data_IF_190912693327
#
_entry.id   IF_190912693327
#
_cell.length_a   1.000
_cell.length_b   1.000
_cell.length_c   1.000
_cell.angle_alpha   90.00
_cell.angle_beta   90.00
_cell.angle_gamma   90.00
#
_symmetry.space_group_name_H-M   'P 1'
#
loop_
_entity.id
_entity.type
_entity.pdbx_description
1 polymer ?
#
# COMPACT_ATOMS: atom_id res chain seq x y z
N UNK A 1 -40.10 32.48 -27.27
CA UNK A 1 -39.59 32.46 -26.05
C UNK A 1 -40.55 30.97 -24.90
N UNK A 2 -40.16 29.84 -25.38
CA UNK A 2 -40.97 28.48 -25.06
C UNK A 2 -40.38 28.43 -23.42
N UNK A 3 -40.72 28.80 -22.43
CA UNK A 3 -40.37 28.26 -21.37
C UNK A 3 -40.49 26.96 -20.88
N UNK A 4 -39.51 26.03 -20.94
CA UNK A 4 -39.29 24.87 -20.80
C UNK A 4 -39.45 24.92 -19.22
N UNK A 5 -41.12 24.60 -19.24
CA UNK A 5 -41.01 23.67 -17.74
C UNK A 5 -40.05 22.53 -16.96
N UNK A 6 -39.38 23.10 -16.11
CA UNK A 6 -38.30 22.34 -15.46
C UNK A 6 -39.20 20.92 -14.75
N UNK A 7 -39.93 20.39 -15.14
CA UNK A 7 -40.50 18.91 -14.75
C UNK A 7 -38.64 18.24 -13.55
N UNK A 8 -38.87 19.36 -12.22
CA UNK A 8 -38.21 18.56 -11.15
C UNK A 8 -38.16 17.25 -11.21
N UNK A 9 -37.89 16.81 -12.14
CA UNK A 9 -37.17 15.04 -11.88
C UNK A 9 -35.68 14.83 -10.63
N UNK A 10 -36.31 15.04 -9.17
CA UNK A 10 -35.10 14.81 -8.31
C UNK A 10 -34.36 13.49 -8.93
N UNK A 11 -33.61 14.14 -8.62
CA UNK A 11 -32.00 13.14 -9.76
C UNK A 11 -31.88 12.42 -8.35
N UNK A 12 -32.89 10.80 -8.72
CA UNK A 12 -32.78 10.31 -7.75
C UNK A 12 -31.52 9.01 -8.20
N UNK A 13 -30.23 9.35 -7.49
CA UNK A 13 -29.32 8.39 -7.88
C UNK A 13 -29.49 7.25 -7.23
N UNK A 14 -28.89 5.87 -7.95
CA UNK A 14 -29.17 4.45 -6.57
C UNK A 14 -30.32 3.99 -6.46
N UNK A 15 -31.36 3.98 -7.64
CA UNK A 15 -32.60 3.68 -7.82
C UNK A 15 -32.59 1.82 -6.98
N UNK A 16 -34.09 1.54 -5.98
CA UNK A 16 -33.61 0.29 -5.41
C UNK A 16 -33.92 -0.93 -6.81
N UNK A 17 -34.47 -0.29 -8.22
CA UNK A 17 -34.91 -1.19 -9.55
C UNK A 17 -33.73 -1.53 -10.37
N UNK A 18 -32.86 -0.83 -10.11
CA UNK A 18 -31.10 -0.82 -11.27
C UNK A 18 -30.19 -1.53 -10.06
N UNK A 19 -30.44 -1.09 -8.44
CA UNK A 19 -29.23 -1.32 -7.63
C UNK A 19 -29.59 -2.31 -6.82
N UNK A 20 -28.82 -3.60 -7.09
CA UNK A 20 -29.16 -4.47 -5.94
C UNK A 20 -28.03 -3.97 -4.31
N UNK A 21 -28.58 -5.33 -3.71
CA UNK A 21 -27.69 -4.73 -2.56
C UNK A 21 -26.03 -5.73 -2.66
N UNK A 22 -25.86 -6.46 -4.00
CA UNK A 22 -24.55 -6.23 -4.09
C UNK A 22 -23.58 -5.30 -4.85
N UNK A 23 -24.66 -3.94 -5.64
CA UNK A 23 -24.20 -3.16 -6.13
C UNK A 23 -23.73 -2.02 -5.02
N UNK A 24 -24.99 -1.73 -3.87
CA UNK A 24 -24.47 -1.10 -3.20
C UNK A 24 -23.42 -1.49 -1.96
N UNK A 25 -23.14 -2.71 -1.59
CA UNK A 25 -21.89 -2.87 -0.70
C UNK A 25 -20.76 -2.94 -1.74
N UNK A 26 -21.05 -2.82 -3.10
CA UNK A 26 -19.48 -2.59 -3.61
C UNK A 26 -19.25 -0.94 -3.76
N UNK A 27 -20.05 -0.04 -3.82
CA UNK A 27 -19.83 1.28 -3.77
C UNK A 27 -19.26 1.76 -2.25
N UNK A 28 -20.27 0.96 -1.21
CA UNK A 28 -19.52 1.57 0.43
C UNK A 28 -18.33 0.76 0.25
N UNK A 29 -17.75 -0.24 -0.45
CA UNK A 29 -16.20 -0.38 -0.30
C UNK A 29 -15.88 0.11 -0.76
N UNK A 30 -15.84 1.55 -2.02
CA UNK A 30 -15.16 2.38 -2.62
C UNK A 30 -14.97 3.47 -1.45
N UNK A 31 -16.41 3.96 -1.53
CA UNK A 31 -16.05 5.13 0.01
C UNK A 31 -15.77 4.96 1.30
N UNK A 32 -15.16 3.48 1.60
CA UNK A 32 -14.71 3.41 2.81
C UNK A 32 -12.96 3.03 2.79
N UNK A 33 -12.77 2.79 1.34
CA UNK A 33 -11.47 2.47 1.53
C UNK A 33 -10.79 4.00 0.74
N UNK A 34 -11.49 4.83 0.07
CA UNK A 34 -11.05 5.78 -0.44
C UNK A 34 -10.89 6.85 0.93
N UNK A 35 -11.49 6.87 1.95
CA UNK A 35 -11.52 7.63 3.52
C UNK A 35 -10.14 7.07 3.69
N UNK A 36 -10.25 5.92 3.91
CA UNK A 36 -9.15 4.93 4.53
C UNK A 36 -7.68 5.39 4.07
N UNK A 37 -7.70 5.58 2.30
CA UNK A 37 -6.35 5.79 1.60
C UNK A 37 -5.99 7.79 1.81
N UNK A 38 -7.41 8.57 1.93
CA UNK A 38 -6.76 9.78 2.43
C UNK A 38 -6.15 9.76 3.87
N UNK A 39 -7.02 9.05 4.90
CA UNK A 39 -6.32 9.18 6.02
C UNK A 39 -5.07 8.75 6.21
N UNK A 40 -4.79 7.58 5.25
CA UNK A 40 -3.36 7.17 5.20
C UNK A 40 -2.51 8.41 4.99
N UNK A 41 -2.71 9.61 3.78
CA UNK A 41 -2.12 10.41 3.26
C UNK A 41 -1.81 11.56 4.10
N UNK A 42 -3.64 11.86 4.75
CA UNK A 42 -2.95 12.62 6.14
C UNK A 42 -1.62 12.33 6.80
N UNK A 43 -2.22 11.10 7.56
CA UNK A 43 -1.08 10.39 8.19
C UNK A 43 0.43 10.65 7.89
N UNK A 44 0.55 10.33 7.01
CA UNK A 44 1.74 9.99 5.97
C UNK A 44 2.48 11.35 6.12
N UNK A 45 2.03 12.59 5.71
CA UNK A 45 2.29 13.54 6.03
C UNK A 45 2.88 14.58 7.20
N UNK A 46 2.24 13.98 8.30
CA UNK A 46 2.41 14.16 9.66
C UNK A 46 3.75 13.43 9.90
N UNK A 47 3.81 12.17 9.73
CA UNK A 47 4.86 11.55 10.25
C UNK A 47 5.72 11.84 9.46
N UNK A 48 6.13 11.76 8.31
CA UNK A 48 7.52 12.33 7.29
C UNK A 48 7.88 13.89 8.23
N UNK A 49 6.86 14.49 8.68
CA UNK A 49 7.47 15.69 9.59
C UNK A 49 8.33 15.47 10.49
N UNK A 50 7.94 14.34 11.42
CA UNK A 50 8.52 13.64 12.36
C UNK A 50 9.59 12.56 12.67
N UNK A 51 10.08 11.65 11.48
CA UNK A 51 10.74 10.71 10.95
C UNK A 51 12.44 11.03 11.34
N UNK A 52 13.09 10.02 12.06
CA UNK A 52 14.67 10.83 11.43
C UNK A 52 14.67 9.90 10.01
N UNK A 53 15.62 8.41 10.04
CA UNK A 53 16.43 7.94 9.14
C UNK A 53 15.73 7.17 8.34
N UNK A 54 14.49 6.99 8.92
CA UNK A 54 13.02 6.00 8.31
C UNK A 54 12.55 7.01 7.41
N UNK A 55 12.63 8.42 7.08
CA UNK A 55 12.55 8.96 6.38
C UNK A 55 12.66 8.69 4.85
N UNK A 56 13.68 8.09 4.38
CA UNK A 56 13.78 7.30 3.27
C UNK A 56 12.65 6.05 2.82
N UNK A 57 12.37 5.31 3.68
CA UNK A 57 11.32 4.15 3.72
C UNK A 57 10.11 5.27 2.94
N UNK A 58 10.04 5.98 3.38
CA UNK A 58 8.80 7.37 2.90
C UNK A 58 9.55 8.11 2.00
N UNK A 59 9.81 7.62 1.48
CA UNK A 59 10.62 8.02 -0.28
C UNK A 59 9.40 8.59 -0.87
N UNK A 60 10.33 9.03 -2.16
CA UNK A 60 9.26 9.43 -3.42
C UNK A 60 8.49 8.34 -4.00
N UNK A 61 9.24 7.56 -4.06
CA UNK A 61 8.02 5.91 -4.63
C UNK A 61 7.07 5.20 -3.56
N UNK A 62 6.84 6.08 -2.04
CA UNK A 62 5.96 5.33 -1.00
C UNK A 62 4.85 6.32 -1.75
N UNK A 63 5.16 7.30 -1.55
CA UNK A 63 3.99 8.77 -1.77
C UNK A 63 3.34 8.64 -3.17
N UNK A 64 4.19 8.57 -4.21
CA UNK A 64 3.79 8.37 -5.79
C UNK A 64 2.63 7.39 -5.61
N UNK A 65 2.91 5.67 -4.82
CA UNK A 65 2.32 5.00 -4.80
C UNK A 65 0.86 4.90 -4.40
N UNK A 66 1.12 5.53 -3.23
CA UNK A 66 -0.51 6.09 -2.21
C UNK A 66 -1.05 7.00 -2.97
N UNK A 67 -0.32 8.22 -3.74
CA UNK A 67 -1.08 8.96 -4.35
C UNK A 67 -1.62 8.27 -5.82
N UNK A 68 -1.27 7.63 -6.23
CA UNK A 68 -1.63 6.97 -7.55
C UNK A 68 -3.10 5.84 -7.27
N UNK A 69 -2.54 5.40 -5.92
CA UNK A 69 -3.84 4.52 -5.53
C UNK A 69 -4.97 5.33 -4.74
N UNK A 70 -4.79 6.75 -4.35
CA UNK A 70 -6.27 7.57 -4.20
C UNK A 70 -6.70 8.06 -5.52
N UNK A 71 -5.95 8.77 -6.44
CA UNK A 71 -6.48 9.01 -7.39
C UNK A 71 -7.14 7.77 -8.30
N UNK A 72 -6.19 6.58 -8.08
CA UNK A 72 -7.53 5.45 -8.49
C UNK A 72 -8.72 5.43 -8.16
N UNK A 73 -8.76 5.48 -6.53
CA UNK A 73 -9.81 4.87 -5.76
C UNK A 73 -10.89 6.15 -6.07
N UNK A 74 -10.14 7.96 -6.06
CA UNK A 74 -11.22 8.77 -6.33
C UNK A 74 -11.89 8.65 -7.75
N UNK A 75 -11.21 8.12 -8.55
CA UNK A 75 -11.59 7.70 -9.83
C UNK A 75 -12.63 6.94 -10.22
N UNK A 76 -12.49 5.60 -9.14
CA UNK A 76 -13.45 4.67 -9.39
C UNK A 76 -14.69 4.94 -8.61
N UNK A 77 -14.99 6.21 -7.23
CA UNK A 77 -15.52 6.47 -6.73
C UNK A 77 -16.70 7.21 -7.77
N UNK A 78 -15.63 8.58 -8.52
CA UNK A 78 -16.32 9.07 -9.52
C UNK A 78 -17.25 8.30 -10.33
N UNK A 79 -16.49 7.59 -11.35
CA UNK A 79 -17.12 6.79 -11.92
C UNK A 79 -18.11 6.40 -11.70
N UNK A 80 -18.31 5.43 -10.32
CA UNK A 80 -19.43 4.71 -10.04
C UNK A 80 -20.47 5.37 -9.55
N UNK A 81 -20.65 6.73 -8.71
CA UNK A 81 -21.50 7.77 -8.50
C UNK A 81 -22.07 8.14 -9.81
N UNK A 82 -21.71 8.63 -10.80
CA UNK A 82 -21.65 9.34 -12.15
C UNK A 82 -22.85 7.83 -12.91
N UNK A 83 -22.04 6.65 -12.79
CA UNK A 83 -23.03 5.54 -13.13
C UNK A 83 -24.46 5.46 -12.36
N UNK A 84 -24.41 5.78 -11.14
CA UNK A 84 -25.27 5.37 -10.14
C UNK A 84 -26.54 6.75 -10.25
N UNK A 85 -25.94 7.69 -10.88
CA UNK A 85 -26.77 9.08 -11.20
C UNK A 85 -27.95 9.17 -12.65
N UNK A 86 -27.25 7.71 -13.06
CA UNK A 86 -27.84 7.82 -14.77
C UNK A 86 -26.94 8.87 -15.98
N UNK A 87 -26.07 9.52 -15.52
CA UNK A 87 -25.64 10.59 -15.97
C UNK A 87 -24.78 10.23 -17.53
N UNK A 88 -24.04 8.76 -17.25
CA UNK A 88 -22.98 8.49 -18.44
C UNK A 88 -23.77 6.79 -18.86
N UNK A 89 -25.23 6.99 -18.99
CA UNK A 89 -25.41 6.18 -19.31
C UNK A 89 -25.12 5.80 -20.86
N UNK A 90 -24.29 5.10 -21.79
CA UNK A 90 -24.39 4.90 -22.96
C UNK A 90 -23.57 5.59 -23.55
N UNK A 91 -22.23 6.91 -22.58
CA UNK A 91 -21.50 7.19 -23.16
C UNK A 91 -20.10 6.23 -23.51
N UNK A 92 -19.32 6.89 -24.47
CA UNK A 92 -18.10 5.75 -24.92
C UNK A 92 -17.00 6.26 -23.38
N UNK A 93 -16.99 7.43 -22.70
CA UNK A 93 -16.65 7.79 -21.40
C UNK A 93 -16.08 6.62 -20.79
N UNK A 94 -17.20 5.48 -20.36
CA UNK A 94 -16.62 4.71 -18.96
C UNK A 94 -15.65 4.06 -19.48
N UNK A 95 -15.25 3.58 -21.05
CA UNK A 95 -13.96 2.98 -20.76
C UNK A 95 -12.66 4.28 -20.84
N UNK A 96 -12.84 5.39 -20.96
CA UNK A 96 -11.97 6.02 -20.75
C UNK A 96 -11.44 6.36 -19.45
N UNK A 97 -12.41 6.14 -18.20
CA UNK A 97 -12.50 6.07 -16.81
C UNK A 97 -11.56 4.62 -16.69
N UNK A 98 -11.92 3.14 -17.32
CA UNK A 98 -11.32 2.17 -16.80
C UNK A 98 -9.98 2.03 -17.19
N UNK A 99 -9.40 2.83 -18.46
CA UNK A 99 -8.05 2.62 -18.69
C UNK A 99 -7.49 4.00 -17.69
N UNK A 100 -7.71 4.75 -17.39
CA UNK A 100 -7.47 5.40 -16.17
C UNK A 100 -7.21 4.52 -15.18
N UNK A 101 -7.83 3.99 -14.55
CA UNK A 101 -7.84 3.20 -13.33
C UNK A 101 -6.65 1.98 -13.31
N UNK A 102 -6.76 1.74 -14.63
CA UNK A 102 -5.83 0.62 -14.84
C UNK A 102 -4.25 1.11 -15.32
N UNK A 103 -3.92 2.42 -15.59
CA UNK A 103 -2.96 3.17 -15.58
C UNK A 103 -2.72 3.22 -14.35
N UNK A 104 -3.39 4.13 -13.47
CA UNK A 104 -2.63 4.28 -12.15
C UNK A 104 -2.65 2.98 -11.25
N UNK A 105 -3.37 1.96 -11.57
CA UNK A 105 -3.00 0.25 -10.36
C UNK A 105 -1.90 0.31 -11.01
N UNK A 106 -1.32 -0.17 -12.24
CA UNK A 106 -0.11 -0.11 -12.54
C UNK A 106 0.83 0.09 -12.49
N UNK A 107 0.56 2.03 -12.39
CA UNK A 107 1.74 2.90 -11.81
C UNK A 107 1.98 2.23 -9.97
N UNK A 108 0.92 2.78 -9.72
CA UNK A 108 1.16 2.05 -7.85
C UNK A 108 1.40 1.37 -7.74
N UNK A 109 0.85 -0.39 -7.92
CA UNK A 109 1.74 -1.26 -8.30
C UNK A 109 3.13 -1.56 -8.33
N UNK A 110 3.45 -1.16 -9.54
CA UNK A 110 4.70 -1.26 -9.57
C UNK A 110 5.72 -0.25 -8.55
N UNK A 111 5.19 1.02 -7.96
CA UNK A 111 6.34 1.96 -7.08
C UNK A 111 6.14 1.03 -5.99
N UNK A 112 4.90 0.50 -5.50
CA UNK A 112 4.80 -0.12 -4.20
C UNK A 112 6.02 -1.35 -4.18
N UNK A 113 6.01 -2.28 -4.89
CA UNK A 113 6.99 -3.16 -5.35
C UNK A 113 8.42 -2.66 -5.57
N UNK A 114 8.75 -1.35 -5.48
CA UNK A 114 10.28 -1.02 -5.20
C UNK A 114 10.20 -0.51 -4.14
N UNK A 115 9.35 -0.03 -3.62
CA UNK A 115 9.43 0.00 -1.92
C UNK A 115 9.59 -1.01 -0.95
N UNK A 116 8.82 -1.49 -1.08
CA UNK A 116 9.23 -3.42 -0.50
C UNK A 116 10.29 -3.70 -0.97
N UNK A 117 10.10 -4.49 -2.06
CA UNK A 117 11.61 -5.66 -2.46
C UNK A 117 12.95 -4.46 -2.64
N UNK A 118 13.19 -3.70 -2.98
CA UNK A 118 14.04 -2.65 -2.91
C UNK A 118 14.38 -1.73 -2.22
N UNK A 119 13.84 -1.07 -1.78
CA UNK A 119 13.79 0.50 -0.45
C UNK A 119 13.82 -0.56 0.84
N UNK A 120 13.09 -1.35 1.24
CA UNK A 120 13.10 -2.13 2.54
C UNK A 120 14.16 -3.21 2.81
N UNK A 121 14.56 -4.01 1.77
CA UNK A 121 15.48 -5.05 2.00
C UNK A 121 16.92 -4.21 2.40
N UNK A 122 16.99 -3.15 1.39
CA UNK A 122 18.43 -2.88 1.27
C UNK A 122 18.31 -1.79 2.91
N UNK A 123 17.30 -1.01 3.56
CA UNK A 123 17.32 -0.48 4.28
C UNK A 123 17.51 -1.79 5.60
N UNK A 124 16.86 -2.66 6.09
CA UNK A 124 17.17 -4.03 6.98
C UNK A 124 18.41 -4.37 6.66
N UNK A 125 19.02 -4.27 5.45
CA UNK A 125 20.43 -5.28 5.05
C UNK A 125 21.43 -4.06 5.19
N UNK A 126 21.76 -2.96 5.27
CA UNK A 126 22.18 -1.79 5.75
C UNK A 126 22.30 -1.88 7.01
N UNK A 127 21.32 -2.21 8.17
CA UNK A 127 21.98 -2.13 9.52
C UNK A 127 22.22 -3.72 9.71
N UNK A 128 22.55 -4.55 8.87
CA UNK A 128 23.20 -5.45 9.36
C UNK A 128 25.02 -5.44 9.22
N UNK A 129 25.37 -4.35 8.11
CA UNK A 129 26.61 -4.16 7.93
C UNK A 129 26.97 -5.00 7.08
N UNK A 130 26.30 -5.54 5.96
CA UNK A 130 26.19 -6.13 4.65
C UNK A 130 26.02 -5.40 3.83
N UNK A 131 26.19 -5.28 2.74
CA UNK A 131 26.29 -4.60 1.30
C UNK A 131 26.38 -5.57 0.14
N UNK A 132 26.28 -6.92 0.63
CA UNK A 132 26.34 -7.72 -1.13
C UNK A 132 25.68 -7.45 -2.13
N UNK A 133 26.64 -6.54 -3.07
CA UNK A 133 26.31 -5.98 -4.16
C UNK A 133 25.53 -7.23 -5.37
N UNK A 134 25.77 -8.47 -5.14
CA UNK A 134 24.98 -9.51 -5.99
C UNK A 134 23.49 -9.48 -5.53
N UNK A 135 22.95 -9.43 -4.31
CA UNK A 135 21.37 -9.28 -4.05
C UNK A 135 21.10 -8.11 -4.80
N UNK A 136 21.57 -6.83 -4.78
CA UNK A 136 21.14 -5.37 -5.33
C UNK A 136 20.46 -5.99 -6.71
N UNK A 137 21.82 -6.72 -7.68
CA UNK A 137 21.31 -7.11 -9.10
C UNK A 137 20.39 -7.90 -9.43
N UNK A 138 20.14 -8.72 -8.30
CA UNK A 138 18.54 -9.56 -8.12
C UNK A 138 17.89 -8.95 -7.75
N UNK A 139 17.44 -8.11 -7.02
CA UNK A 139 16.20 -7.42 -6.71
C UNK A 139 16.03 -6.49 -8.17
N UNK A 140 16.82 -5.95 -8.79
CA UNK A 140 16.47 -4.86 -10.11
C UNK A 140 15.99 -6.11 -10.99
N UNK A 141 16.83 -7.22 -11.09
CA UNK A 141 16.36 -8.23 -12.41
C UNK A 141 15.00 -8.43 -12.22
N UNK A 142 14.57 -8.66 -10.86
CA UNK A 142 13.12 -9.27 -10.48
C UNK A 142 12.26 -8.04 -10.64
N UNK A 143 12.39 -6.91 -10.07
CA UNK A 143 11.78 -5.73 -10.24
C UNK A 143 11.60 -5.25 -11.99
N UNK A 144 12.61 -5.09 -12.61
CA UNK A 144 12.33 -5.20 -14.02
C UNK A 144 11.82 -6.46 -14.73
N UNK A 145 11.95 -7.52 -14.34
CA UNK A 145 10.58 -8.51 -15.38
C UNK A 145 9.44 -8.53 -14.58
N UNK A 146 8.98 -7.60 -12.87
CA UNK A 146 7.68 -7.90 -13.16
C UNK A 146 7.25 -6.30 -13.26
N UNK A 147 8.03 -5.48 -13.92
CA UNK A 147 7.88 -4.36 -14.53
C UNK A 147 7.24 -4.10 -15.88
N UNK A 148 8.08 -5.11 -16.52
CA UNK A 148 7.36 -5.32 -18.03
C UNK A 148 6.56 -5.86 -17.92
N UNK A 149 5.85 -7.27 -17.54
CA UNK A 149 4.71 -8.31 -17.17
C UNK A 149 3.73 -7.15 -16.50
N UNK A 150 4.20 -6.08 -15.44
CA UNK A 150 2.99 -4.83 -15.26
C UNK A 150 2.83 -4.27 -16.63
N UNK A 151 3.74 -3.86 -17.36
CA UNK A 151 3.34 -2.63 -18.39
C UNK A 151 2.72 -3.52 -19.54
N UNK A 152 3.12 -4.88 -19.84
CA UNK A 152 2.29 -5.34 -20.87
C UNK A 152 0.92 -6.28 -19.99
N UNK A 153 0.69 -6.21 -19.16
CA UNK A 153 -0.77 -6.50 -18.23
C UNK A 153 -1.85 -5.46 -18.30
N UNK A 154 -1.31 -4.25 -18.09
CA UNK A 154 -1.81 -2.86 -18.43
C UNK A 154 -2.23 -2.53 -19.76
N UNK A 155 -1.32 -2.59 -20.37
CA UNK A 155 -1.33 -2.33 -21.83
C UNK A 155 -2.67 -3.26 -22.69
N UNK A 156 -2.21 -4.46 -21.90
CA UNK A 156 -3.53 -5.27 -22.97
C UNK A 156 -5.38 -5.09 -21.95
N UNK A 157 -4.98 -4.81 -20.87
CA UNK A 157 -6.72 -4.58 -19.97
C UNK A 157 -7.15 -3.32 -20.86
N UNK A 158 -5.84 -2.18 -20.68
CA UNK A 158 -6.29 -0.95 -21.42
C UNK A 158 -7.00 -1.04 -22.76
N UNK A 159 -5.80 -2.43 -24.14
CA UNK A 159 -6.28 -2.28 -24.86
C UNK A 159 -7.69 -2.84 -25.09
N UNK A 160 -7.82 -4.45 -24.82
CA UNK A 160 -9.06 -4.51 -24.73
C UNK A 160 -10.39 -3.55 -23.93
N UNK A 161 -10.37 -3.01 -23.48
CA UNK A 161 -11.59 -1.87 -22.70
C UNK A 161 -11.73 -1.22 -23.80
N UNK A 162 -10.42 -0.64 -24.55
CA UNK A 162 -10.67 0.12 -26.14
C UNK A 162 -11.73 -0.42 -26.88
N UNK A 163 -11.22 -1.67 -27.54
CA UNK A 163 -11.39 -2.37 -28.42
C UNK A 163 -13.01 -2.87 -27.47
N UNK A 164 -13.63 -3.27 -26.83
CA UNK A 164 -15.28 -3.51 -26.58
C UNK A 164 -15.79 -1.97 -26.92
N UNK A 165 -14.98 -0.83 -26.60
CA UNK A 165 -15.97 0.54 -26.68
C UNK A 165 -16.13 0.29 -28.47
N UNK A 166 -15.36 0.47 -29.10
CA UNK A 166 -15.24 0.10 -30.85
C UNK A 166 -16.48 -0.94 -31.45
N UNK A 167 -15.92 -2.03 -31.03
CA UNK A 167 -16.48 -3.43 -31.40
C UNK A 167 -17.84 -4.40 -30.45
N UNK A 168 -18.48 -3.69 -29.82
CA UNK A 168 -19.63 -4.21 -29.41
C UNK A 168 -20.02 -5.70 -29.91
N UNK A 169 -19.32 -6.18 -31.18
CA UNK A 169 -20.14 -7.23 -31.50
C UNK A 169 -19.51 -8.14 -32.73
N UNK A 170 -18.39 -7.88 -32.76
CA UNK A 170 -17.40 -8.35 -34.04
C UNK A 170 -15.84 -8.72 -33.46
N UNK A 171 -15.26 -8.88 -32.24
CA UNK A 171 -14.31 -9.49 -31.96
C UNK A 171 -14.29 -10.68 -31.21
N UNK A 172 -14.15 -12.20 -31.45
CA UNK A 172 -13.56 -13.18 -30.94
C UNK A 172 -12.07 -12.79 -29.62
N UNK A 173 -12.18 -11.76 -29.27
CA UNK A 173 -10.77 -11.24 -28.51
C UNK A 173 -10.55 -12.66 -27.73
N UNK A 174 -9.32 -12.91 -27.96
CA UNK A 174 -8.40 -14.22 -26.95
C UNK A 174 -8.60 -13.41 -25.39
N UNK A 175 -9.03 -13.23 -24.93
CA UNK A 175 -9.32 -12.77 -23.60
C UNK A 175 -7.93 -13.49 -22.63
N UNK A 176 -8.25 -15.02 -22.90
CA UNK A 176 -7.38 -15.84 -22.08
C UNK A 176 -6.04 -15.19 -21.86
N UNK A 177 -5.32 -15.01 -23.06
CA UNK A 177 -3.82 -14.04 -23.34
C UNK A 177 -4.16 -12.94 -21.96
N UNK A 178 -4.88 -12.10 -21.71
CA UNK A 178 -4.61 -11.17 -20.66
C UNK A 178 -5.21 -11.87 -19.69
N UNK A 179 -5.49 -13.19 -19.24
CA UNK A 179 -5.60 -13.61 -18.23
C UNK A 179 -4.08 -14.53 -17.61
N UNK A 180 -3.71 -15.15 -18.84
CA UNK A 180 -2.28 -15.81 -19.07
C UNK A 180 -1.42 -14.98 -18.36
N UNK A 181 -1.30 -14.01 -18.80
CA UNK A 181 -0.28 -11.91 -18.48
C UNK A 181 -0.36 -11.94 -17.03
N UNK A 182 -1.65 -12.00 -16.87
CA UNK A 182 -2.10 -11.57 -15.56
C UNK A 182 -1.90 -12.56 -14.44
N UNK A 183 -1.80 -13.91 -14.60
CA UNK A 183 -1.74 -14.86 -13.77
C UNK A 183 -0.07 -15.08 -13.50
N UNK A 184 0.61 -14.69 -14.40
CA UNK A 184 1.79 -14.34 -14.95
C UNK A 184 2.65 -13.38 -13.43
N UNK A 185 1.98 -12.78 -13.97
CA UNK A 185 2.71 -11.17 -13.17
C UNK A 185 2.47 -11.48 -11.58
N UNK A 186 1.08 -11.99 -11.12
CA UNK A 186 0.63 -12.26 -9.95
C UNK A 186 1.88 -13.48 -9.40
N UNK A 187 1.40 -14.44 -10.15
CA UNK A 187 2.16 -15.68 -9.37
C UNK A 187 4.11 -15.22 -9.46
N UNK A 188 4.74 -14.32 -10.24
CA UNK A 188 5.87 -14.24 -9.90
C UNK A 188 6.00 -13.01 -9.18
N UNK A 189 4.77 -12.28 -8.68
CA UNK A 189 4.78 -10.75 -7.41
C UNK A 189 4.51 -11.83 -6.56
N UNK A 190 3.55 -12.78 -6.09
CA UNK A 190 3.59 -13.56 -4.81
C UNK A 190 4.66 -14.39 -4.40
N UNK A 191 5.74 -15.20 -5.52
CA UNK A 191 7.06 -15.61 -5.34
C UNK A 191 8.16 -14.55 -5.07
N UNK A 192 8.05 -13.35 -5.62
CA UNK A 192 8.97 -12.23 -5.12
C UNK A 192 8.52 -11.81 -3.81
N UNK A 193 7.48 -11.85 -3.21
CA UNK A 193 6.89 -11.24 -1.75
C UNK A 193 7.34 -12.20 -0.98
N UNK A 194 6.89 -13.52 -1.21
CA UNK A 194 7.57 -14.29 -0.28
C UNK A 194 9.19 -14.77 0.45
N UNK A 195 10.12 -14.91 -1.19
CA UNK A 195 11.71 -14.35 -1.42
C UNK A 195 11.92 -13.14 -0.50
N UNK A 196 11.37 -12.29 -0.54
CA UNK A 196 11.41 -11.13 0.01
C UNK A 196 11.26 -10.57 1.28
N UNK A 197 9.81 -11.91 2.04
CA UNK A 197 9.83 -12.23 3.42
C UNK A 197 10.90 -13.09 3.89
N UNK A 198 11.27 -13.96 3.77
CA UNK A 198 12.35 -14.93 4.08
C UNK A 198 13.43 -13.87 4.41
N UNK A 199 14.09 -12.90 3.00
CA UNK A 199 15.26 -12.28 3.48
C UNK A 199 14.93 -11.47 4.22
N UNK A 200 14.36 -10.54 4.86
CA UNK A 200 13.68 -9.32 5.21
C UNK A 200 13.72 -9.90 6.77
N UNK A 201 13.19 -11.56 7.41
CA UNK A 201 12.94 -11.85 8.35
C UNK A 201 14.23 -12.66 9.51
N UNK A 202 15.09 -12.95 8.14
CA UNK A 202 16.42 -13.52 8.33
C UNK A 202 17.21 -12.45 8.70
N UNK A 203 16.97 -11.15 8.49
CA UNK A 203 17.64 -10.15 8.63
C UNK A 203 17.72 -9.42 10.31
N UNK A 204 15.67 -9.54 9.96
CA UNK A 204 15.51 -9.59 11.48
C UNK A 204 15.65 -10.56 12.93
N UNK A 205 15.91 -11.30 12.72
CA UNK A 205 16.56 -12.39 13.50
C UNK A 205 17.62 -12.66 13.68
N UNK A 206 18.88 -11.89 13.10
CA UNK A 206 20.47 -12.25 12.96
C UNK A 206 20.80 -11.94 14.61
N UNK A 207 21.55 -12.57 15.22
CA UNK A 207 21.70 -12.10 16.48
C UNK A 207 22.28 -10.71 16.85
N UNK A 208 23.30 -10.57 15.71
CA UNK A 208 23.56 -8.83 15.49
C UNK A 208 22.92 -8.04 15.79
N UNK A 209 21.90 -8.25 15.11
CA UNK A 209 20.03 -7.14 15.12
C UNK A 209 19.22 -7.07 16.62
N UNK A 210 19.73 -8.59 16.99
CA UNK A 210 18.69 -8.33 18.38
C UNK A 210 18.63 -8.00 19.56
N UNK A 211 19.95 -6.79 19.43
CA UNK A 211 20.14 -5.60 20.33
C UNK A 211 19.77 -4.35 19.90
N UNK A 212 19.31 -4.47 18.49
CA UNK A 212 18.45 -3.08 18.22
C UNK A 212 17.19 -3.47 17.55
N UNK A 213 16.87 -4.24 17.13
CA UNK A 213 15.30 -4.65 16.57
C UNK A 213 14.53 -4.96 17.78
N UNK A 214 13.73 -3.62 17.80
CA UNK A 214 12.08 -3.98 18.74
C UNK A 214 11.71 -4.75 18.16
N UNK A 215 10.57 -5.23 18.98
CA UNK A 215 9.84 -6.76 18.75
C UNK A 215 8.48 -6.14 17.95
N UNK A 216 8.42 -4.29 17.92
CA UNK A 216 7.94 -4.14 16.85
C UNK A 216 7.70 -3.90 15.79
N UNK A 217 9.14 -3.90 15.15
CA UNK A 217 9.65 -3.83 13.52
C UNK A 217 9.11 -4.91 12.96
N UNK A 218 9.43 -6.29 13.98
CA UNK A 218 9.29 -7.68 13.88
C UNK A 218 7.59 -7.73 13.09
N UNK A 219 6.45 -7.19 14.04
CA UNK A 219 5.30 -7.34 14.33
C UNK A 219 4.72 -6.33 12.80
N UNK A 220 5.10 -5.32 12.60
CA UNK A 220 4.69 -4.14 11.44
C UNK A 220 5.20 -5.11 10.26
N UNK A 221 6.06 -5.49 10.05
CA UNK A 221 6.98 -6.48 9.05
C UNK A 221 6.61 -7.59 8.72
N UNK A 222 5.60 -8.36 9.52
CA UNK A 222 4.94 -9.37 9.65
C UNK A 222 3.77 -8.98 9.02
N UNK A 223 3.12 -7.92 9.52
CA UNK A 223 2.06 -7.69 9.02
C UNK A 223 2.25 -7.03 7.55
N UNK A 224 3.30 -5.85 7.15
CA UNK A 224 3.27 -6.40 5.78
C UNK A 224 3.43 -7.73 5.51
N UNK A 225 3.92 -8.19 5.45
CA UNK A 225 4.53 -9.36 4.49
C UNK A 225 3.20 -9.94 4.04
N UNK A 226 1.90 -10.52 5.08
CA UNK A 226 1.01 -10.93 5.53
C UNK A 226 0.22 -10.77 4.53
N UNK A 227 -0.42 -9.22 4.47
CA UNK A 227 -0.93 -8.31 3.96
C UNK A 227 -0.71 -8.41 2.34
N UNK A 228 0.64 -8.30 2.07
CA UNK A 228 0.71 -8.80 0.41
C UNK A 228 0.91 -9.77 -0.11
N UNK A 229 0.95 -11.11 1.00
CA UNK A 229 0.37 -11.88 0.67
C UNK A 229 -0.90 -12.16 0.23
N UNK A 230 -1.58 -11.87 1.10
CA UNK A 230 -3.19 -11.89 1.03
C UNK A 230 -3.58 -10.88 -0.26
N UNK A 231 -3.24 -9.88 -0.44
CA UNK A 231 -3.55 -9.06 -1.32
C UNK A 231 -3.39 -9.48 -3.01
N UNK A 232 -1.88 -10.24 -2.81
CA UNK A 232 -1.37 -10.91 -4.44
C UNK A 232 -2.26 -12.51 -4.24
N UNK A 233 -2.32 -13.40 -3.48
CA UNK A 233 -2.91 -14.76 -3.33
C UNK A 233 -4.73 -14.06 -4.19
N UNK A 234 -5.51 -12.98 -4.05
CA UNK A 234 -6.46 -12.99 -4.46
C UNK A 234 -6.88 -13.34 -5.85
N UNK A 235 -5.96 -12.43 -6.87
CA UNK A 235 -5.87 -12.00 -7.92
C UNK A 235 -5.54 -13.21 -8.50
N UNK A 236 -4.63 -14.14 -7.92
CA UNK A 236 -4.07 -15.89 -8.56
C UNK A 236 -5.65 -16.28 -8.40
N UNK A 237 -5.85 -16.54 -7.52
CA UNK A 237 -7.17 -17.33 -7.15
C UNK A 237 -8.15 -16.69 -8.64
N UNK A 238 -8.44 -15.58 -8.43
CA UNK A 238 -9.84 -14.94 -9.62
C UNK A 238 -9.15 -15.46 -11.25
N UNK A 239 -7.99 -15.20 -11.10
CA UNK A 239 -7.36 -15.37 -12.43
C UNK A 239 -7.26 -16.88 -12.81
N UNK A 240 -7.04 -17.87 -11.59
CA UNK A 240 -7.20 -19.20 -12.01
C UNK A 240 -8.64 -19.77 -12.38
N UNK A 241 -8.97 -19.53 -11.91
CA UNK A 241 -10.65 -19.98 -11.71
C UNK A 241 -11.31 -19.70 -13.57
N UNK A 242 -11.00 -18.92 -14.09
CA UNK A 242 -11.16 -18.69 -15.17
C UNK A 242 -10.68 -20.27 -16.71
N UNK A 243 -9.50 -20.54 -15.57
CA UNK A 243 -9.33 -21.82 -16.94
C UNK A 243 -9.91 -23.08 -16.56
N UNK A 244 -10.89 -22.92 -15.36
CA UNK A 244 -12.03 -24.06 -14.78
C UNK A 244 -12.67 -24.08 -15.88
N UNK A 245 -13.13 -25.06 -16.64
CA UNK A 245 -14.32 -25.05 -17.37
C UNK A 245 -15.71 -25.48 -16.32
N UNK A 246 -16.45 -24.36 -16.25
CA UNK A 246 -17.16 -23.69 -15.81
C UNK A 246 -17.18 -23.09 -14.35
N UNK A 247 -16.02 -22.92 -14.29
CA UNK A 247 -15.48 -22.42 -12.71
C UNK A 247 -16.17 -20.66 -12.46
N UNK A 248 -17.01 -20.51 -12.00
CA UNK A 248 -17.38 -19.00 -11.85
C UNK A 248 -17.51 -18.56 -10.26
N UNK A 249 -17.08 -17.71 -10.05
CA UNK A 249 -16.51 -17.06 -8.80
C UNK A 249 -18.53 -16.69 -8.61
N UNK A 250 -19.17 -16.72 -7.83
CA UNK A 250 -20.47 -16.04 -7.45
C UNK A 250 -20.07 -14.66 -7.08
N UNK A 251 -21.45 -14.13 -7.30
CA UNK A 251 -21.21 -12.17 -7.07
C UNK A 251 -20.95 -11.97 -5.72
N UNK A 252 -21.39 -13.00 -4.63
CA UNK A 252 -21.03 -12.25 -3.41
C UNK A 252 -19.31 -13.01 -3.18
N UNK A 253 -18.97 -14.57 -3.98
CA UNK A 253 -17.66 -14.26 -3.87
C UNK A 253 -16.98 -13.47 -4.55
N UNK A 254 -16.67 -12.86 -5.39
CA UNK A 254 -16.11 -11.29 -5.49
C UNK A 254 -16.01 -10.16 -5.33
N UNK A 255 -17.12 -10.03 -4.54
CA UNK A 255 -17.53 -8.93 -3.54
C UNK A 255 -16.55 -8.92 -2.58
N UNK A 256 -16.82 -9.78 -1.67
CA UNK A 256 -16.09 -10.84 -0.87
C UNK A 256 -14.17 -10.79 -0.50
N UNK A 257 -13.71 -11.07 -2.05
CA UNK A 257 -12.48 -11.26 -2.34
C UNK A 257 -12.35 -9.53 -2.73
N UNK A 258 -13.23 -8.52 -2.98
CA UNK A 258 -12.43 -7.22 -3.32
C UNK A 258 -12.70 -6.61 -1.93
N UNK A 259 -13.35 -6.90 -0.76
CA UNK A 259 -13.40 -6.30 0.35
C UNK A 259 -12.32 -7.03 1.04
N UNK A 260 -11.70 -8.07 1.00
CA UNK A 260 -10.37 -7.87 1.14
C UNK A 260 -9.29 -7.86 1.01
N UNK A 261 -9.36 -7.63 -0.69
CA UNK A 261 -8.04 -7.58 -0.96
C UNK A 261 -8.10 -5.91 -0.34
N UNK A 262 -8.83 -5.07 -0.61
CA UNK A 262 -8.95 -3.82 -0.38
C UNK A 262 -8.75 -3.29 0.90
N UNK A 263 -9.09 -4.54 2.16
CA UNK A 263 -8.65 -4.26 3.37
C UNK A 263 -6.98 -4.38 3.28
N UNK A 264 -6.22 -5.43 2.94
CA UNK A 264 -5.29 -6.02 3.24
C UNK A 264 -4.54 -4.63 2.50
N UNK A 265 -4.69 -4.56 0.89
CA UNK A 265 -4.29 -3.22 0.38
C UNK A 265 -3.68 -2.53 1.04
N UNK A 266 -4.53 -1.63 1.86
CA UNK A 266 -4.60 -0.52 2.88
C UNK A 266 -4.08 -0.86 3.72
N UNK A 267 -3.54 -2.26 4.42
CA UNK A 267 -2.67 -2.56 5.67
C UNK A 267 -1.10 -2.80 5.29
N UNK A 268 -1.33 -3.03 3.82
CA UNK A 268 0.56 -2.20 3.46
C UNK A 268 1.03 -1.58 3.68
N UNK A 269 -0.03 0.13 3.30
CA UNK A 269 0.28 1.04 3.20
C UNK A 269 0.30 1.85 4.68
N UNK A 270 -0.29 1.55 5.15
CA UNK A 270 -0.55 1.89 6.75
C UNK A 270 0.99 1.00 7.76
N UNK A 271 1.08 -0.37 7.16
CA UNK A 271 2.46 -1.10 7.73
C UNK A 271 3.64 -0.48 7.43
N UNK A 272 3.64 0.28 5.99
CA UNK A 272 5.14 0.66 5.66
C UNK A 272 5.10 1.96 6.69
N UNK A 273 3.90 2.60 6.71
CA UNK A 273 3.85 3.87 7.55
C UNK A 273 5.12 3.40 9.29
N UNK A 274 4.12 2.38 9.63
CA UNK A 274 4.36 1.53 10.97
C UNK A 274 6.03 1.25 11.33
N UNK A 275 6.52 0.62 10.11
CA UNK A 275 7.85 0.16 9.95
C UNK A 275 8.65 1.64 9.89
N UNK A 276 8.23 2.70 9.07
CA UNK A 276 9.29 3.74 9.28
C UNK A 276 9.13 4.48 10.71
N UNK A 277 7.67 4.57 11.36
CA UNK A 277 8.05 5.37 12.55
C UNK A 277 8.86 4.67 13.59
N UNK A 278 9.37 3.30 13.54
CA UNK A 278 9.91 2.46 14.39
C UNK A 278 11.31 3.36 15.39
N UNK A 279 11.42 3.12 16.00
CA UNK A 279 12.68 3.54 17.02
C UNK A 279 13.96 3.29 16.59
N UNK A 280 13.93 2.07 16.20
CA UNK A 280 14.93 1.83 15.35
C UNK A 280 16.15 2.00 14.03
N UNK A 281 15.10 3.29 13.71
CA UNK A 281 15.61 3.89 12.59
C UNK A 281 16.98 5.10 13.45
N UNK A 282 16.20 5.50 14.51
CA UNK A 282 17.11 6.40 15.45
C UNK A 282 18.11 6.18 15.55
N UNK A 283 19.80 6.88 14.98
CA UNK A 283 20.98 6.70 15.15
C UNK A 283 21.54 6.41 16.10
N UNK A 284 21.76 5.28 17.03
CA UNK A 284 22.08 5.02 18.42
C UNK A 284 23.02 6.08 18.86
N UNK A 285 22.61 7.10 19.35
CA UNK A 285 23.53 8.48 19.84
C UNK A 285 24.24 7.76 21.44
N UNK A 286 23.69 6.46 21.53
CA UNK A 286 24.39 5.72 22.73
C UNK A 286 26.21 5.63 22.20
N UNK A 287 26.11 4.91 20.87
CA UNK A 287 27.35 4.84 20.47
C UNK A 287 28.36 5.75 20.28
N UNK A 288 28.17 7.27 20.20
CA UNK A 288 28.74 8.50 19.91
C UNK A 288 29.12 9.15 21.19
N UNK A 289 28.64 8.42 22.52
CA UNK A 289 29.17 9.07 23.33
C UNK A 289 29.66 7.60 24.04
N UNK A 290 31.30 7.43 24.06
CA UNK A 290 31.50 6.47 24.59
C UNK A 290 32.23 6.62 26.15
N UNK A 291 31.22 6.89 26.71
CA UNK A 291 30.75 6.97 28.47
C UNK A 291 30.27 6.11 28.21
N UNK A 292 30.74 4.90 29.15
CA UNK A 292 29.25 4.14 30.37
C UNK A 292 29.27 5.26 31.24
N UNK A 293 27.17 5.55 30.46
CA UNK A 293 26.43 5.90 31.54
C UNK A 293 26.32 4.63 32.60
N UNK A 294 27.25 5.19 32.80
CA UNK A 294 27.38 4.81 35.16
C UNK A 294 26.26 5.65 35.02
N UNK A 295 25.48 4.39 35.02
CA UNK A 295 24.22 4.90 36.05
C UNK A 295 24.57 5.14 37.83
N UNK A 296 24.95 6.31 37.71
CA UNK A 296 25.59 6.82 39.30
C UNK A 296 24.14 6.76 39.85
N UNK A 297 24.19 6.02 40.98
CA UNK A 297 23.12 5.79 41.81
C UNK A 297 22.90 7.00 42.43
N UNK A 298 21.93 7.27 42.60
CA UNK A 298 20.47 7.90 43.60
C UNK A 298 21.23 7.63 45.23
N UNK A 299 22.79 7.93 45.19
CA UNK A 299 23.04 8.11 46.36
C UNK A 299 23.56 9.00 47.28
N UNK A 300 22.97 9.84 47.88
CA UNK A 300 23.42 10.70 48.86
C UNK A 300 23.27 12.03 48.26
N UNK A 301 22.44 12.84 48.13
CA UNK A 301 22.28 14.60 48.18
C UNK A 301 21.85 14.54 49.86
N UNK A 302 22.66 14.26 50.85
CA UNK A 302 22.87 14.81 51.99
C UNK A 302 22.73 16.57 52.04
N UNK A 303 21.63 16.71 52.50
CA UNK A 303 21.19 18.43 51.98
C UNK A 303 22.35 18.68 53.67
N UNK A 304 23.27 19.16 53.80
CA UNK A 304 24.29 19.61 54.88
C UNK A 304 23.71 21.10 55.34
N UNK A 305 23.14 21.38 56.04
CA UNK A 305 22.78 22.51 56.90
C UNK A 305 24.20 23.66 56.80
N UNK A 306 24.28 25.12 56.15
CA UNK A 306 25.01 25.54 56.69
C UNK A 306 25.44 26.10 58.10
N UNK A 307 26.42 25.75 58.59
CA UNK A 307 26.90 26.26 60.32
C UNK A 307 27.38 27.54 60.00
N UNK A 308 26.24 28.40 60.57
CA UNK A 308 26.73 29.83 61.32
C UNK A 308 27.19 30.09 62.32
N UNK A 309 28.72 30.05 62.18
CA UNK A 309 29.77 30.92 63.02
C UNK A 309 29.43 32.53 62.62
N UNK A 310 28.74 32.75 64.05
CA UNK A 310 28.85 34.41 63.21
C UNK A 310 29.04 35.03 64.87
N UNK A 311 30.12 35.02 65.14
CA UNK A 311 30.67 35.47 66.75
C UNK A 311 30.77 36.93 66.17
N UNK A 312 30.48 37.65 66.58
CA UNK A 312 31.12 39.31 66.10
C UNK A 312 30.47 40.37 66.95
N UNK A 313 30.79 40.29 68.26
CA UNK A 313 31.03 41.46 69.03
C UNK A 313 31.84 42.40 68.77
N UNK A 314 31.44 43.35 69.58
CA UNK A 314 31.99 44.80 69.50
C UNK A 314 31.75 45.83 68.31
N UNK A 315 31.56 46.94 68.53
CA UNK A 315 31.34 47.95 69.70
C UNK A 315 30.40 49.36 69.74
#
# INVERSE_FOLDING_TARGET
MARRHGYNRSSTCFRPSIYDDYALSDYACLVVFLAVYLGTLITLCIVRRGTGAGKHLIGLPYMLALSFKFIQQAINFVSSTLQACEVTYGSTDVYSWIIAINVFYGLETIMLLFVVLWTLNTMLRKQLGHNPSALRMGLIAVLTILGILNAVSVILYSYTSWLSRDYRNLVDFNYTAVYYVDLAFWSVYLASILASATLSLLAVRSPKTKRVAGGLLVLWASILYLSLFVYSLIPVIRSSVLFIPQGQISRAGYLAMYWISSLFHALVFISIIGIAKDGTWRPNTFAATGAPVEREHDAYDHQQDPVYDGAGQRA
#
